data_IF_801209752700
#
_entry.id   IF_801209752700
#
_cell.length_a   1.000
_cell.length_b   1.000
_cell.length_c   1.000
_cell.angle_alpha   90.00
_cell.angle_beta   90.00
_cell.angle_gamma   90.00
#
_symmetry.space_group_name_H-M   'P 1'
#
loop_
_entity.id
_entity.type
_entity.pdbx_description
1 polymer ?
#
# COMPACT_ATOMS: atom_id res chain seq x y z
N UNK A 1 -12.77 -12.90 13.72
CA UNK A 1 -13.10 -12.23 12.30
C UNK A 1 -14.26 -10.57 12.58
N UNK A 2 -13.39 -10.11 11.57
CA UNK A 2 -14.04 -8.66 11.21
C UNK A 2 -14.78 -8.70 9.99
N UNK A 3 -16.11 -8.29 10.35
CA UNK A 3 -16.64 -8.03 9.34
C UNK A 3 -17.09 -6.34 8.89
N UNK A 4 -16.97 -5.88 7.68
CA UNK A 4 -16.73 -4.28 7.62
C UNK A 4 -17.67 -4.20 6.22
N UNK A 5 -18.46 -2.71 5.98
CA UNK A 5 -18.45 -1.92 4.55
C UNK A 5 -17.83 -1.10 4.69
N UNK A 6 -17.18 -0.93 3.51
CA UNK A 6 -15.80 0.37 3.21
C UNK A 6 -16.97 1.74 3.66
N UNK A 7 -18.19 1.76 2.70
CA UNK A 7 -18.98 3.06 3.18
C UNK A 7 -19.08 3.79 4.51
N UNK A 8 -19.02 3.19 5.88
CA UNK A 8 -19.10 3.84 6.63
C UNK A 8 -17.87 3.62 7.52
N UNK A 9 -16.65 3.82 6.32
CA UNK A 9 -15.18 4.36 6.41
C UNK A 9 -15.07 5.67 5.39
N UNK A 10 -15.95 6.21 5.02
CA UNK A 10 -15.08 6.72 3.67
C UNK A 10 -15.18 8.23 4.08
N UNK A 11 -16.13 8.56 5.15
CA UNK A 11 -16.33 9.81 5.41
C UNK A 11 -15.69 9.99 7.12
N UNK A 12 -14.45 9.36 7.18
CA UNK A 12 -14.19 9.60 8.41
C UNK A 12 -13.43 11.04 8.92
N UNK A 13 -14.18 11.52 9.44
CA UNK A 13 -13.25 13.33 9.63
C UNK A 13 -12.69 13.31 10.93
N UNK A 14 -11.82 14.50 11.28
CA UNK A 14 -10.76 14.57 12.50
C UNK A 14 -11.60 14.68 13.61
N UNK A 15 -12.62 14.51 14.11
CA UNK A 15 -13.49 14.69 15.18
C UNK A 15 -13.73 12.68 15.32
N UNK A 16 -13.82 12.37 14.36
CA UNK A 16 -13.44 10.62 14.72
C UNK A 16 -12.99 10.27 15.69
N UNK A 17 -12.42 9.25 16.72
CA UNK A 17 -11.63 9.01 17.88
C UNK A 17 -10.43 8.43 16.86
N UNK A 18 -9.76 8.65 17.56
CA UNK A 18 -8.35 8.14 16.86
C UNK A 18 -8.05 6.83 16.65
N UNK A 19 -8.68 5.67 17.47
CA UNK A 19 -8.76 4.13 17.65
C UNK A 19 -9.80 3.71 16.00
N UNK A 20 -10.57 4.82 15.76
CA UNK A 20 -11.88 4.31 14.81
C UNK A 20 -11.11 4.98 13.42
N UNK A 21 -10.65 5.94 13.33
CA UNK A 21 -9.59 6.27 12.15
C UNK A 21 -8.56 5.87 11.91
N UNK A 22 -7.56 5.14 12.51
CA UNK A 22 -6.54 4.15 12.66
C UNK A 22 -7.49 2.95 11.85
N UNK A 23 -8.47 2.62 12.59
CA UNK A 23 -9.21 1.18 11.68
C UNK A 23 -9.61 1.94 10.41
N UNK A 24 -10.40 2.94 9.86
CA UNK A 24 -11.01 3.41 8.83
C UNK A 24 -9.34 3.11 7.60
N UNK A 25 -7.94 4.13 8.29
CA UNK A 25 -7.20 4.11 7.50
C UNK A 25 -6.50 2.58 6.96
N UNK A 26 -6.63 1.57 8.36
CA UNK A 26 -6.38 0.56 7.84
C UNK A 26 -6.83 -0.34 6.96
N UNK A 27 -8.57 0.13 6.51
CA UNK A 27 -9.22 -1.20 6.08
C UNK A 27 -9.30 -0.27 4.97
N UNK A 28 -9.16 1.02 4.59
CA UNK A 28 -9.01 1.46 3.43
C UNK A 28 -7.61 1.21 2.33
N UNK A 29 -6.65 0.91 3.69
CA UNK A 29 -5.29 0.70 3.24
C UNK A 29 -5.19 -0.99 2.43
N UNK A 30 -6.02 -2.11 3.11
CA UNK A 30 -6.41 -3.10 2.94
C UNK A 30 -7.37 -3.08 1.22
N UNK A 31 -8.18 -2.30 1.38
CA UNK A 31 -8.67 -2.02 -0.37
C UNK A 31 -7.88 -1.80 -1.05
N UNK A 32 -7.29 -0.61 -1.04
CA UNK A 32 -6.06 -0.76 -1.54
C UNK A 32 -5.02 -1.84 -2.19
N UNK A 33 -4.75 -2.35 -1.36
CA UNK A 33 -3.79 -3.14 -1.87
C UNK A 33 -4.18 -4.07 -2.73
N UNK A 34 -5.64 -4.74 -1.87
CA UNK A 34 -6.47 -5.74 -2.33
C UNK A 34 -6.38 -5.72 -4.22
N UNK A 35 -7.28 -4.32 -4.25
CA UNK A 35 -7.95 -3.95 -5.63
C UNK A 35 -6.55 -3.74 -6.65
N UNK A 36 -5.61 -3.15 -6.01
CA UNK A 36 -4.31 -2.90 -6.96
C UNK A 36 -3.56 -4.15 -7.18
N UNK A 37 -3.88 -5.57 -6.67
CA UNK A 37 -3.29 -6.84 -6.86
C UNK A 37 -3.98 -7.65 -8.31
N UNK A 38 -3.48 -8.80 -8.70
CA UNK A 38 -4.06 -9.53 -9.66
C UNK A 38 -5.31 -10.24 -9.02
N UNK A 39 -5.69 -9.80 -9.78
CA UNK A 39 -7.95 -10.78 -9.57
C UNK A 39 -7.78 -12.07 -8.98
N UNK A 40 -7.88 -12.75 -8.02
CA UNK A 40 -8.11 -14.33 -7.81
C UNK A 40 -6.94 -14.74 -7.42
N UNK A 41 -5.78 -13.90 -7.17
CA UNK A 41 -4.40 -14.71 -6.80
C UNK A 41 -4.45 -14.51 -5.03
N UNK A 42 -4.57 -14.66 -4.33
CA UNK A 42 -3.68 -14.27 -3.40
C UNK A 42 -2.55 -14.16 -3.35
N UNK A 43 -2.07 -13.19 -2.31
CA UNK A 43 -0.24 -12.47 -2.11
C UNK A 43 -1.04 -12.32 -0.79
N UNK A 44 0.77 -11.74 -0.84
CA UNK A 44 0.73 -11.34 0.94
C UNK A 44 1.37 -9.68 0.28
N UNK A 45 0.63 -8.50 1.31
CA UNK A 45 1.50 -7.43 1.20
C UNK A 45 2.20 -6.66 1.99
N UNK A 46 2.87 -5.64 1.61
CA UNK A 46 3.60 -4.56 2.66
C UNK A 46 3.03 -4.44 3.81
N UNK A 47 1.50 -4.49 3.86
CA UNK A 47 0.64 -3.76 4.83
C UNK A 47 1.01 -4.39 6.24
N UNK A 48 1.98 -3.82 6.84
CA UNK A 48 1.95 -4.79 8.69
C UNK A 48 0.10 -5.18 9.37
N UNK A 49 0.27 -6.09 10.16
CA UNK A 49 -0.81 -6.40 10.80
C UNK A 49 -0.97 -5.07 12.02
N UNK A 50 -1.91 -4.77 12.46
CA UNK A 50 -2.15 -3.94 13.15
C UNK A 50 -2.47 -4.54 14.43
N UNK A 51 -1.82 -5.53 14.91
CA UNK A 51 -2.59 -6.48 16.23
C UNK A 51 -1.75 -6.57 16.66
N UNK A 52 -1.50 -6.30 18.99
CA UNK A 52 -0.15 -6.48 19.41
C UNK A 52 -0.45 -7.24 20.51
N UNK A 53 -0.45 -8.74 19.89
CA UNK A 53 -0.35 -9.65 20.97
C UNK A 53 0.98 -9.40 21.72
N UNK A 54 0.24 -9.78 23.02
CA UNK A 54 1.09 -9.80 24.35
C UNK A 54 1.92 -8.71 24.12
N UNK A 55 1.44 -7.26 24.09
CA UNK A 55 1.74 -6.15 23.69
C UNK A 55 3.10 -5.59 22.72
N UNK A 56 3.47 -6.68 21.97
CA UNK A 56 3.98 -6.58 20.66
C UNK A 56 3.77 -6.50 19.57
N UNK A 57 3.90 -5.63 18.82
CA UNK A 57 3.84 -5.24 17.19
C UNK A 57 3.62 -6.90 16.43
N UNK A 58 2.69 -7.02 16.01
CA UNK A 58 2.73 -8.11 15.51
C UNK A 58 3.58 -8.52 13.85
N UNK A 59 4.26 -9.02 13.88
CA UNK A 59 5.64 -9.79 12.74
C UNK A 59 5.14 -9.80 11.32
N UNK A 60 3.40 -9.86 11.21
CA UNK A 60 2.98 -10.81 10.26
C UNK A 60 2.35 -9.46 9.13
N UNK A 61 1.98 -9.77 8.24
CA UNK A 61 1.70 -9.18 6.98
C UNK A 61 0.28 -9.56 6.53
N UNK A 62 -0.41 -8.15 5.99
CA UNK A 62 -1.73 -8.68 5.78
C UNK A 62 -1.65 -9.45 4.22
N UNK A 63 -2.30 -10.60 4.11
CA UNK A 63 -2.34 -11.55 2.76
C UNK A 63 -3.62 -11.21 2.91
N UNK A 64 -4.25 -10.70 1.55
CA UNK A 64 -5.22 -10.21 0.38
C UNK A 64 -5.57 -11.28 -0.73
N UNK A 65 -6.70 -11.07 -1.10
CA UNK A 65 -7.21 -12.16 -2.24
C UNK A 65 -8.33 -10.94 -3.18
N UNK A 66 -7.68 -10.51 -4.10
CA UNK A 66 -8.87 -9.36 -4.49
C UNK A 66 -9.87 -10.27 -5.28
N UNK A 67 -10.76 -10.01 -4.57
CA UNK A 67 -12.11 -10.68 -5.15
C UNK A 67 -12.84 -10.02 -6.52
N UNK A 68 -13.59 -10.02 -6.89
CA UNK A 68 -14.07 -9.80 -8.31
C UNK A 68 -15.13 -8.11 -7.66
N UNK A 69 -15.17 -7.42 -7.95
CA UNK A 69 -16.06 -6.00 -7.65
C UNK A 69 -17.43 -6.21 -6.72
N UNK A 70 -17.87 -7.28 -7.04
CA UNK A 70 -19.83 -8.11 -6.49
C UNK A 70 -18.78 -8.86 -5.25
N UNK A 71 -18.02 -8.88 -5.08
CA UNK A 71 -17.41 -9.93 -4.13
C UNK A 71 -16.71 -9.56 -2.63
N UNK A 72 -16.86 -9.29 -1.75
CA UNK A 72 -16.11 -8.79 -0.20
C UNK A 72 -14.71 -9.53 -0.70
N UNK A 73 -14.03 -8.09 0.15
CA UNK A 73 -12.26 -8.61 -0.11
C UNK A 73 -12.37 -9.58 1.15
N UNK A 74 -11.22 -10.66 0.72
CA UNK A 74 -10.98 -11.70 2.34
C UNK A 74 -9.44 -11.17 2.32
N UNK A 75 -9.14 -11.04 3.89
CA UNK A 75 -7.89 -10.65 4.08
C UNK A 75 -7.43 -11.18 6.07
N UNK A 76 -6.46 -11.80 5.70
CA UNK A 76 -6.09 -12.40 6.89
C UNK A 76 -3.99 -12.23 7.21
N UNK A 77 -3.98 -12.05 8.41
CA UNK A 77 -3.04 -11.64 8.72
C UNK A 77 -1.87 -13.08 8.70
N UNK A 78 -0.71 -13.66 8.15
CA UNK A 78 -0.18 -14.33 8.10
C UNK A 78 0.75 -14.89 9.51
N UNK A 79 0.52 -13.78 10.56
CA UNK A 79 1.03 -14.81 11.52
C UNK A 79 0.53 -14.58 12.62
N UNK A 80 -1.08 -13.98 13.32
CA UNK A 80 -1.38 -13.61 14.58
C UNK A 80 -2.96 -14.26 13.77
N UNK A 81 -3.43 -14.71 12.72
CA UNK A 81 -4.45 -15.08 12.07
C UNK A 81 -5.41 -13.92 12.37
N UNK A 82 -5.52 -12.97 12.41
CA UNK A 82 -6.39 -12.03 12.57
C UNK A 82 -6.65 -11.68 11.33
N UNK A 83 -8.21 -12.19 11.02
CA UNK A 83 -9.07 -11.77 9.44
C UNK A 83 -10.58 -11.21 9.43
N UNK A 84 -10.54 -10.93 8.37
CA UNK A 84 -11.54 -10.54 8.25
C UNK A 84 -12.54 -10.20 6.78
N UNK A 85 -13.61 -9.49 6.61
CA UNK A 85 -13.99 -9.39 4.85
C UNK A 85 -14.29 -7.41 5.12
N UNK A 86 -14.18 -7.17 3.78
CA UNK A 86 -14.60 -5.93 3.49
C UNK A 86 -15.52 -5.90 1.70
N UNK A 87 -17.01 -5.19 2.37
CA UNK A 87 -18.05 -4.99 1.59
C UNK A 87 -18.14 -3.95 0.95
N UNK A 88 -18.49 -3.53 -0.64
CA UNK A 88 -18.92 -2.66 -0.61
C UNK A 88 -17.53 -1.42 -1.05
N UNK A 89 -16.76 -2.45 -1.44
CA UNK A 89 -15.52 -1.07 -1.67
C UNK A 89 -15.36 -0.64 -3.27
N UNK A 90 -15.41 -1.67 -3.94
CA UNK A 90 -15.59 -1.53 -5.72
C UNK A 90 -16.38 0.30 -5.81
N UNK A 91 -15.57 0.61 -6.70
CA UNK A 91 -15.58 2.28 -7.08
C UNK A 91 -15.62 3.01 -5.54
N UNK A 92 -14.84 3.22 -5.03
CA UNK A 92 -14.27 3.90 -3.98
C UNK A 92 -13.25 4.80 -4.64
N UNK A 93 -13.07 6.12 -4.14
CA UNK A 93 -11.81 6.45 -3.99
C UNK A 93 -9.92 5.44 -3.69
N UNK A 94 -10.59 4.24 -2.65
CA UNK A 94 -9.35 3.29 -2.49
C UNK A 94 -9.29 2.07 -3.60
N UNK A 95 -10.27 2.29 -4.75
CA UNK A 95 -10.22 1.22 -5.89
C UNK A 95 -9.11 1.37 -6.72
N UNK A 96 -7.93 0.53 -6.96
CA UNK A 96 -7.18 0.84 -7.56
C UNK A 96 -6.88 -0.46 -8.68
N UNK A 97 -8.16 -0.90 -8.89
CA UNK A 97 -8.24 -2.10 -10.31
C UNK A 97 -7.53 -1.08 -11.30
N UNK A 98 -6.53 -1.48 -12.56
CA UNK A 98 -6.22 -1.15 -13.30
C UNK A 98 -7.33 -0.88 -14.58
N UNK A 99 -7.94 0.30 -14.98
CA UNK A 99 -9.48 0.88 -15.66
C UNK A 99 -9.02 0.55 -17.32
N UNK A 100 -7.29 0.49 -17.45
CA UNK A 100 -6.86 0.22 -18.96
C UNK A 100 -5.72 -0.61 -18.85
N UNK A 101 -5.59 -2.08 -19.86
CA UNK A 101 -4.28 -2.62 -20.31
C UNK A 101 -3.90 -1.38 -21.26
N UNK A 102 -2.93 -0.77 -20.65
CA UNK A 102 -2.04 -0.08 -21.31
C UNK A 102 -1.14 -1.07 -21.61
N UNK A 103 -0.44 -1.07 -22.85
CA UNK A 103 0.92 -1.90 -23.62
C UNK A 103 1.45 -2.16 -22.13
N UNK A 104 2.09 -3.54 -22.18
CA UNK A 104 3.23 -3.91 -21.11
C UNK A 104 4.24 -2.89 -21.93
N UNK A 105 4.98 -2.01 -20.84
CA UNK A 105 5.96 -1.12 -20.51
C UNK A 105 6.89 -2.13 -19.84
N UNK A 106 7.99 -2.42 -20.19
CA UNK A 106 8.79 -3.16 -18.72
C UNK A 106 8.68 -2.59 -17.69
N UNK A 107 8.31 -3.35 -16.62
CA UNK A 107 8.24 -2.88 -15.34
C UNK A 107 9.94 -3.46 -14.25
N UNK A 108 10.38 -2.62 -13.53
CA UNK A 108 11.33 -2.89 -12.94
C UNK A 108 10.79 -2.97 -11.41
N UNK A 109 11.53 -4.19 -11.13
CA UNK A 109 11.52 -4.62 -9.39
C UNK A 109 12.68 -4.28 -8.81
N UNK A 110 12.10 -3.33 -7.72
CA UNK A 110 12.92 -2.96 -6.65
C UNK A 110 12.59 -3.60 -5.45
N UNK A 111 13.90 -3.86 -4.87
CA UNK A 111 13.68 -4.27 -3.21
C UNK A 111 13.82 -3.03 -1.98
N UNK A 112 12.65 -2.67 -1.29
CA UNK A 112 11.78 -1.83 -0.77
C UNK A 112 12.45 -2.43 0.97
N UNK A 113 12.86 -1.65 1.84
CA UNK A 113 12.18 -2.18 3.22
C UNK A 113 11.08 -1.43 3.60
N UNK A 114 10.56 -2.25 4.92
CA UNK A 114 9.34 -2.10 5.43
C UNK A 114 9.10 -0.54 5.72
N UNK A 115 10.30 0.10 6.24
CA UNK A 115 10.05 1.45 6.30
C UNK A 115 9.74 2.24 5.25
N UNK A 116 10.25 2.07 3.95
CA UNK A 116 10.50 2.68 2.47
C UNK A 116 8.88 2.93 1.95
N UNK A 117 8.73 1.31 2.29
CA UNK A 117 7.36 1.15 1.99
C UNK A 117 6.43 2.33 2.66
N UNK A 118 6.56 1.95 4.24
CA UNK A 118 5.60 2.76 4.62
C UNK A 118 5.17 4.13 4.85
N UNK A 119 6.72 4.76 4.25
CA UNK A 119 6.97 6.21 3.24
C UNK A 119 6.11 6.36 2.22
N UNK A 120 6.62 5.30 1.31
CA UNK A 120 5.58 5.92 0.00
C UNK A 120 3.89 5.75 0.07
N UNK A 121 3.51 4.76 1.24
CA UNK A 121 2.22 4.74 1.07
C UNK A 121 1.68 6.12 2.16
N UNK A 122 2.26 6.98 2.40
CA UNK A 122 2.18 8.32 3.65
C UNK A 122 2.61 9.52 2.47
N UNK A 123 2.13 9.33 1.07
CA UNK A 123 2.68 10.62 0.04
C UNK A 123 1.63 11.05 -0.17
N UNK A 124 1.18 12.04 0.24
CA UNK A 124 0.10 12.25 -0.45
C UNK A 124 -0.17 13.10 -1.95
N UNK A 125 -1.22 12.85 -2.60
CA UNK A 125 -1.35 13.43 -3.79
C UNK A 125 -0.50 12.42 -5.12
N UNK A 126 0.07 11.03 -4.44
CA UNK A 126 0.13 10.22 -5.89
C UNK A 126 -1.00 10.26 -6.96
N UNK A 127 -0.37 10.06 -8.65
CA UNK A 127 -1.92 9.60 -8.94
C UNK A 127 -2.17 8.53 -9.02
N UNK A 128 -2.66 7.44 -9.85
CA UNK A 128 -3.66 6.01 -9.61
C UNK A 128 -2.88 5.15 -10.11
N UNK A 129 -1.83 5.27 -10.94
CA UNK A 129 -0.61 4.76 -11.32
C UNK A 129 0.59 4.38 -10.01
N UNK A 130 0.52 5.41 -9.36
CA UNK A 130 1.59 5.48 -8.20
C UNK A 130 1.31 4.77 -7.34
N UNK A 131 -0.44 5.55 -7.39
CA UNK A 131 -0.77 4.59 -5.54
C UNK A 131 -0.85 3.47 -6.02
N UNK A 132 -1.26 2.72 -7.19
CA UNK A 132 -1.40 1.08 -7.06
C UNK A 132 -0.47 0.49 -6.98
N UNK A 133 0.77 1.25 -7.93
CA UNK A 133 2.51 0.42 -7.24
C UNK A 133 2.67 0.58 -6.40
N UNK A 134 2.54 1.50 -5.36
CA UNK A 134 2.66 1.20 -4.12
C UNK A 134 1.91 0.35 -3.30
N UNK A 135 0.82 0.14 -3.36
CA UNK A 135 -0.17 -0.66 -2.55
C UNK A 135 -0.20 -1.55 -3.12
N UNK A 136 0.31 -1.90 -4.13
CA UNK A 136 0.64 -3.67 -4.94
C UNK A 136 2.24 -3.81 -4.76
N UNK A 137 3.09 -3.56 -3.87
CA UNK A 137 4.16 -3.95 -2.85
C UNK A 137 3.82 -4.92 -2.30
N UNK A 138 4.38 -6.16 -2.79
CA UNK A 138 4.71 -7.94 -2.87
C UNK A 138 5.27 -8.15 -1.47
N UNK A 139 5.31 -9.09 -0.20
CA UNK A 139 6.14 -9.51 0.66
C UNK A 139 6.59 -11.18 -0.35
N UNK A 140 7.38 -11.29 -0.74
CA UNK A 140 8.58 -12.19 -0.88
C UNK A 140 9.33 -12.79 0.21
N UNK A 141 9.17 -13.92 1.06
CA UNK A 141 9.94 -14.33 1.76
C UNK A 141 10.04 -13.19 2.80
N UNK A 142 11.46 -12.75 2.89
CA UNK A 142 11.62 -11.35 3.49
C UNK A 142 11.95 -10.24 3.17
N UNK A 143 11.73 -9.95 1.86
CA UNK A 143 12.24 -8.73 0.84
C UNK A 143 10.43 -8.52 0.46
N UNK A 144 10.58 -6.47 0.02
CA UNK A 144 9.41 -6.44 -0.56
C UNK A 144 9.68 -5.84 -1.96
N UNK A 145 8.74 -6.02 -2.44
CA UNK A 145 9.26 -5.84 -3.74
C UNK A 145 8.33 -5.12 -4.56
N UNK A 146 8.49 -3.75 -5.38
CA UNK A 146 8.01 -2.41 -5.64
C UNK A 146 8.05 -2.94 -7.26
N UNK A 147 7.21 -3.15 -7.53
CA UNK A 147 7.14 -2.87 -8.89
C UNK A 147 5.95 -1.89 -9.90
N UNK A 148 6.69 -1.04 -10.77
CA UNK A 148 6.33 -0.04 -12.05
C UNK A 148 7.54 0.13 -12.59
N UNK A 149 6.85 0.75 -13.98
CA UNK A 149 7.83 1.40 -14.90
C UNK A 149 8.21 2.26 -14.56
N UNK A 150 9.54 2.67 -15.63
CA UNK A 150 10.12 4.07 -15.46
C UNK A 150 9.67 5.15 -15.17
N UNK A 151 8.78 5.33 -16.33
CA UNK A 151 7.59 6.72 -16.27
C UNK A 151 6.87 6.53 -14.28
N UNK A 152 6.15 5.14 -14.24
CA UNK A 152 5.91 5.49 -12.86
C UNK A 152 7.45 5.64 -11.61
N UNK A 153 8.56 5.45 -11.55
CA UNK A 153 9.52 5.31 -11.19
C UNK A 153 10.07 7.15 -10.74
N UNK A 154 10.00 7.97 -12.00
CA UNK A 154 10.57 8.72 -12.48
C UNK A 154 9.06 10.35 -11.37
N UNK A 155 7.94 9.67 -11.31
CA UNK A 155 6.71 10.22 -10.96
C UNK A 155 6.90 9.86 -9.35
N UNK A 156 6.92 8.68 -9.49
CA UNK A 156 7.37 8.66 -7.22
C UNK A 156 8.60 9.37 -7.05
N UNK A 157 9.53 9.11 -8.22
CA UNK A 157 11.01 10.03 -6.79
C UNK A 157 10.22 11.53 -7.10
N UNK A 158 9.98 12.30 -7.83
CA UNK A 158 9.51 13.53 -8.16
C UNK A 158 8.80 13.57 -7.00
N UNK A 159 8.03 13.08 -6.76
CA UNK A 159 6.58 13.28 -5.58
C UNK A 159 7.75 13.18 -4.29
N UNK A 160 8.48 12.35 -4.35
CA UNK A 160 9.32 11.75 -2.92
C UNK A 160 9.96 13.29 -2.75
N UNK A 161 11.04 13.72 -3.83
CA UNK A 161 11.54 14.96 -3.80
C UNK A 161 10.89 16.11 -3.08
N UNK A 162 9.54 16.23 -3.79
CA UNK A 162 8.45 17.47 -3.34
C UNK A 162 8.00 17.39 -1.91
N UNK A 163 8.05 16.19 -1.50
CA UNK A 163 7.24 16.09 -0.03
C UNK A 163 8.55 16.14 0.91
N UNK A 164 9.55 15.92 0.66
CA UNK A 164 10.70 15.44 1.29
C UNK A 164 10.98 17.30 1.60
N UNK A 165 10.76 17.97 0.70
CA UNK A 165 11.06 19.68 -0.05
C UNK A 165 10.23 20.70 0.81
N UNK A 166 9.01 19.85 1.27
CA UNK A 166 8.10 20.89 1.89
C UNK A 166 8.03 20.24 3.51
N UNK A 167 8.07 19.41 3.85
CA UNK A 167 8.28 18.61 4.62
C UNK A 167 8.91 19.35 6.23
N UNK A 168 8.31 20.20 7.16
CA UNK A 168 8.63 20.61 8.68
C UNK A 168 9.48 20.08 9.80
N UNK A 169 8.87 18.71 9.39
CA UNK A 169 9.81 17.71 10.56
C UNK A 169 10.54 16.47 9.95
N UNK A 170 11.67 17.45 10.46
CA UNK A 170 12.98 16.80 10.44
C UNK A 170 13.39 15.12 10.55
N UNK A 171 12.45 14.84 11.12
CA UNK A 171 12.23 13.38 11.32
C UNK A 171 11.57 12.22 10.74
N UNK A 172 10.71 12.93 9.49
CA UNK A 172 9.97 12.66 8.05
C UNK A 172 10.45 12.89 7.36
N UNK A 173 10.70 14.10 7.11
CA UNK A 173 12.10 15.42 5.63
C UNK A 173 13.34 13.73 6.15
N UNK A 174 13.53 13.15 6.53
CA UNK A 174 14.64 12.39 6.62
C UNK A 174 14.30 10.71 6.03
N UNK A 175 12.99 10.48 6.41
CA UNK A 175 12.42 9.02 6.12
C UNK A 175 12.76 9.68 4.71
N UNK A 176 11.82 10.63 4.76
CA UNK A 176 11.61 10.48 2.59
C UNK A 176 12.63 11.01 2.13
N UNK A 177 13.69 11.89 2.55
CA UNK A 177 15.42 11.52 1.80
C UNK A 177 15.57 10.07 1.60
N UNK A 178 15.71 9.57 2.65
CA UNK A 178 15.86 8.17 2.57
C UNK A 178 15.28 7.02 1.65
N UNK A 179 13.98 7.28 1.18
CA UNK A 179 13.15 6.47 0.17
C UNK A 179 13.19 7.17 -0.91
N UNK A 180 14.16 8.72 -0.94
CA UNK A 180 14.11 9.20 -2.26
C UNK A 180 15.48 8.52 -2.89
N UNK A 181 16.57 8.48 -2.07
CA UNK A 181 17.44 7.63 -2.52
C UNK A 181 17.93 6.43 -2.91
N UNK A 182 17.14 5.85 -2.15
CA UNK A 182 16.87 4.29 -2.40
C UNK A 182 16.36 4.29 -3.85
N UNK A 183 15.45 4.85 -4.49
CA UNK A 183 14.69 5.09 -5.28
C UNK A 183 15.68 5.15 -6.58
N UNK A 184 16.10 6.54 -6.48
CA UNK A 184 16.86 7.07 -7.25
C UNK A 184 18.29 6.18 -7.40
N UNK A 185 18.66 5.26 -6.66
CA UNK A 185 19.93 4.71 -6.96
C UNK A 185 19.61 3.35 -7.73
N UNK A 186 18.05 2.70 -8.05
CA UNK A 186 17.80 2.19 -9.04
C UNK A 186 17.56 2.54 -9.78
N UNK A 187 17.47 3.56 -10.45
CA UNK A 187 17.28 4.38 -12.08
C UNK A 187 18.38 4.07 -12.68
N UNK A 188 19.21 3.81 -11.84
CA UNK A 188 20.94 3.25 -12.85
C UNK A 188 21.12 1.84 -13.23
N UNK A 189 20.22 0.98 -12.77
CA UNK A 189 20.62 -0.52 -12.39
C UNK A 189 19.90 -1.15 -14.07
N UNK A 190 20.53 -2.12 -14.61
CA UNK A 190 20.02 -2.74 -15.81
C UNK A 190 19.24 -3.26 -15.83
N UNK A 191 18.28 -3.81 -16.66
CA UNK A 191 16.88 -3.91 -16.77
C UNK A 191 17.23 -6.07 -17.32
N UNK A 192 16.57 -6.77 -16.10
CA UNK A 192 16.57 -7.87 -16.69
C UNK A 192 15.68 -8.73 -16.99
#
# INVERSE_FOLDING_TARGET
MLVADLHHFLDVGPETPGPARKLAEHLSAIVAAASAGDAHIRWETALPCRRRPANRACLGRITVACAQPEQPIDWCCSHCGDHGTISNWAASIYDLRRQQLSATEPVRDIVVDAATAAVLRSLPFLDKDCQRAVFAIRAYDESLHLALTDTELDELIDALAAEANHEPNRRRQRQLDSAYDHLAAATGQPRW
#
